data_IF_283603763776
#
_entry.id   IF_283603763776
#
_cell.length_a   1.000
_cell.length_b   1.000
_cell.length_c   1.000
_cell.angle_alpha   90.00
_cell.angle_beta   90.00
_cell.angle_gamma   90.00
#
_symmetry.space_group_name_H-M   'P 1'
#
loop_
_entity.id
_entity.type
_entity.pdbx_description
1 polymer ?
#
# COMPACT_ATOMS: atom_id res chain seq x y z
N UNK A 1 -5.41 31.39 -7.06
CA UNK A 1 -5.48 31.00 -5.51
C UNK A 1 -4.40 29.58 -6.13
N UNK A 2 -3.34 29.44 -5.49
CA UNK A 2 -2.82 27.98 -5.42
C UNK A 2 -2.64 27.54 -6.47
N UNK A 3 -1.77 27.52 -7.58
CA UNK A 3 -1.05 26.05 -8.35
C UNK A 3 -0.66 25.22 -7.04
N UNK A 4 -1.45 24.33 -7.35
CA UNK A 4 -0.80 22.81 -6.98
C UNK A 4 -0.24 22.00 -7.62
N UNK A 5 1.40 22.39 -7.02
CA UNK A 5 2.71 21.62 -7.53
C UNK A 5 2.43 20.53 -6.77
N UNK A 6 1.84 19.51 -7.54
CA UNK A 6 1.35 18.10 -7.50
C UNK A 6 2.92 17.72 -7.87
N UNK A 7 4.03 17.59 -7.62
CA UNK A 7 5.10 16.99 -7.39
C UNK A 7 4.71 15.74 -6.76
N UNK A 8 3.77 14.70 -6.75
CA UNK A 8 3.93 13.48 -6.96
C UNK A 8 3.90 12.74 -8.18
N UNK A 9 5.39 13.24 -8.73
CA UNK A 9 6.54 12.20 -8.58
C UNK A 9 6.89 10.88 -7.67
N UNK A 10 5.92 10.56 -6.69
CA UNK A 10 6.35 9.42 -6.67
C UNK A 10 5.97 8.07 -7.49
N UNK A 11 7.40 7.79 -8.01
CA UNK A 11 7.53 7.43 -9.21
C UNK A 11 6.46 5.91 -8.65
N UNK A 12 5.69 5.93 -9.96
CA UNK A 12 4.26 4.76 -9.96
C UNK A 12 5.30 3.10 -9.25
N UNK A 13 4.37 2.96 -8.25
CA UNK A 13 5.20 1.35 -7.96
C UNK A 13 4.78 0.66 -8.91
N UNK A 14 5.37 -0.16 -10.04
CA UNK A 14 4.79 -1.33 -10.03
C UNK A 14 4.19 -2.38 -9.51
N UNK A 15 3.57 -3.18 -10.39
CA UNK A 15 3.09 -4.58 -9.10
C UNK A 15 4.41 -5.43 -8.85
N UNK A 16 5.29 -5.37 -9.78
CA UNK A 16 7.00 -6.04 -9.68
C UNK A 16 7.34 -5.56 -8.53
N UNK A 17 7.34 -4.34 -8.33
CA UNK A 17 8.78 -3.76 -7.66
C UNK A 17 7.61 -3.76 -6.15
N UNK A 18 6.37 -3.60 -6.07
CA UNK A 18 5.64 -3.61 -4.64
C UNK A 18 5.70 -5.10 -4.47
N UNK A 19 5.75 -5.93 -5.19
CA UNK A 19 6.13 -7.34 -4.57
C UNK A 19 7.36 -8.00 -4.08
N UNK A 20 8.65 -6.84 -4.85
CA UNK A 20 10.13 -6.88 -4.42
C UNK A 20 10.73 -6.51 -2.90
N UNK A 21 9.33 -5.16 -3.01
CA UNK A 21 9.12 -4.47 -1.44
C UNK A 21 8.78 -5.30 -0.56
N UNK A 22 7.66 -5.93 -0.61
CA UNK A 22 7.16 -6.81 0.21
C UNK A 22 7.46 -7.95 0.83
N UNK A 23 8.24 -8.77 -0.27
CA UNK A 23 9.59 -9.44 0.09
C UNK A 23 10.54 -8.85 0.92
N UNK A 24 11.56 -7.96 0.59
CA UNK A 24 12.20 -7.27 1.33
C UNK A 24 12.29 -7.33 2.75
N UNK A 25 10.88 -6.22 2.73
CA UNK A 25 10.45 -6.13 4.07
C UNK A 25 10.49 -7.45 5.24
N UNK A 26 10.26 -8.48 4.60
CA UNK A 26 10.18 -9.91 5.32
C UNK A 26 11.37 -10.16 5.54
N UNK A 27 12.30 -10.02 5.47
CA UNK A 27 14.01 -10.41 5.01
C UNK A 27 14.74 -9.38 6.08
N UNK A 28 14.07 -8.10 5.92
CA UNK A 28 14.72 -6.69 6.43
C UNK A 28 13.72 -6.20 7.46
N UNK A 29 13.69 -6.76 8.51
CA UNK A 29 12.93 -6.12 9.84
C UNK A 29 13.31 -5.05 10.60
N UNK A 30 12.42 -4.72 11.28
CA UNK A 30 12.64 -3.83 12.15
C UNK A 30 13.81 -2.88 13.10
N UNK A 31 14.29 -3.97 13.07
CA UNK A 31 15.86 -3.70 13.96
C UNK A 31 17.10 -4.18 13.14
N UNK A 32 16.36 -4.10 11.80
CA UNK A 32 18.16 -4.35 10.55
C UNK A 32 18.44 -3.18 10.97
N UNK A 33 19.71 -2.79 10.67
CA UNK A 33 20.32 -1.62 10.12
C UNK A 33 20.44 -0.86 8.81
N UNK A 34 20.43 0.05 8.84
CA UNK A 34 19.98 0.65 7.49
C UNK A 34 19.08 0.17 6.35
N UNK A 35 18.02 -0.52 6.87
CA UNK A 35 16.86 -0.88 6.80
C UNK A 35 16.60 -0.51 5.18
N UNK A 36 16.28 0.93 5.00
CA UNK A 36 15.52 1.08 4.09
C UNK A 36 16.29 1.21 2.83
N UNK A 37 18.01 1.37 3.37
CA UNK A 37 19.04 0.91 2.09
C UNK A 37 19.32 -0.12 1.50
N UNK A 38 18.39 -1.19 2.75
CA UNK A 38 18.78 -2.54 2.34
C UNK A 38 17.81 -2.75 1.08
N UNK A 39 16.51 -2.49 1.70
CA UNK A 39 14.93 -2.67 0.75
C UNK A 39 15.18 -1.82 -0.22
N UNK A 40 15.82 -0.47 -0.64
CA UNK A 40 15.78 -0.34 -1.90
C UNK A 40 16.66 -1.03 -3.22
N UNK A 41 17.86 -1.46 -2.82
CA UNK A 41 18.93 -2.20 -3.50
C UNK A 41 18.17 -3.54 -3.45
N UNK A 42 17.30 -4.05 -2.54
CA UNK A 42 16.30 -5.17 -3.39
C UNK A 42 15.38 -4.96 -4.29
N UNK A 43 14.86 -3.67 -4.39
CA UNK A 43 13.36 -3.35 -4.89
C UNK A 43 14.36 -2.50 -6.85
N UNK A 44 15.78 -2.08 -6.51
CA UNK A 44 16.70 -1.75 -7.80
C UNK A 44 16.33 -0.32 -8.03
N UNK A 45 15.34 -0.03 -8.45
CA UNK A 45 15.03 1.08 -8.74
C UNK A 45 13.99 2.31 -8.28
N UNK A 46 14.54 2.21 -6.74
CA UNK A 46 13.79 3.24 -5.48
C UNK A 46 15.28 3.56 -4.52
N UNK A 47 14.89 5.20 -4.34
CA UNK A 47 15.96 5.33 -3.00
C UNK A 47 15.54 5.02 -2.13
N UNK A 48 15.88 4.77 -0.34
CA UNK A 48 15.53 5.10 0.49
C UNK A 48 14.63 5.52 1.56
N UNK A 49 14.36 6.96 0.69
CA UNK A 49 13.41 7.86 1.34
C UNK A 49 12.13 7.25 0.46
N UNK A 50 12.10 6.92 -0.81
CA UNK A 50 10.90 6.62 -1.71
C UNK A 50 10.39 5.20 -1.01
N UNK A 51 11.30 4.27 -0.80
CA UNK A 51 10.96 2.90 0.16
C UNK A 51 10.23 3.53 1.38
N UNK A 52 10.76 3.99 2.50
CA UNK A 52 10.52 4.74 3.61
C UNK A 52 8.67 5.18 3.78
N UNK A 53 8.70 6.32 2.26
CA UNK A 53 7.63 6.96 2.31
C UNK A 53 6.31 5.71 1.79
N UNK A 54 6.81 4.40 0.94
CA UNK A 54 5.80 3.65 0.68
C UNK A 54 5.46 3.36 1.82
N UNK A 55 6.21 2.56 2.43
CA UNK A 55 6.47 1.78 3.82
C UNK A 55 5.31 2.54 4.88
N UNK A 56 5.23 3.89 5.02
CA UNK A 56 4.32 5.03 5.57
C UNK A 56 2.92 5.08 5.19
N UNK A 57 2.86 4.53 3.51
CA UNK A 57 1.37 4.87 3.03
C UNK A 57 0.99 3.27 3.12
N UNK A 58 1.52 2.67 3.34
CA UNK A 58 1.34 0.83 3.62
C UNK A 58 0.70 0.78 4.79
N UNK A 59 1.60 1.73 6.23
CA UNK A 59 0.95 1.19 7.79
C UNK A 59 -0.50 2.20 7.05
N UNK A 60 -0.87 3.48 6.58
CA UNK A 60 -1.57 4.22 6.85
C UNK A 60 -2.62 3.49 6.63
N UNK A 61 -2.26 2.80 5.25
CA UNK A 61 -3.62 1.94 4.89
C UNK A 61 -4.00 0.81 5.44
N UNK A 62 -3.04 -0.11 6.41
CA UNK A 62 -3.70 -0.58 6.92
C UNK A 62 -4.28 -0.44 8.46
N UNK A 63 -3.68 0.61 9.10
CA UNK A 63 -4.69 1.36 9.94
C UNK A 63 -6.40 1.75 9.73
N UNK A 64 -6.29 2.51 8.41
CA UNK A 64 -7.80 2.61 8.06
C UNK A 64 -8.24 1.42 7.75
N UNK A 65 -8.04 0.29 7.22
CA UNK A 65 -8.79 -1.09 7.32
C UNK A 65 -9.14 -1.52 8.51
N UNK A 66 -7.95 -1.35 9.10
CA UNK A 66 -8.35 -1.74 10.78
C UNK A 66 -9.27 -1.29 11.62
N UNK A 67 -9.51 0.36 11.27
CA UNK A 67 -10.29 1.38 12.25
C UNK A 67 -11.70 0.99 11.70
N UNK A 68 -11.74 -0.12 10.76
CA UNK A 68 -13.84 0.03 10.17
C UNK A 68 -13.58 1.25 9.16
N UNK A 69 -12.84 1.91 8.48
CA UNK A 69 -13.01 3.26 8.05
C UNK A 69 -13.05 2.59 6.38
N UNK A 70 -12.89 1.79 5.85
CA UNK A 70 -13.54 0.83 4.49
C UNK A 70 -14.91 0.03 4.55
N UNK A 71 -15.47 1.21 3.62
CA UNK A 71 -16.59 0.60 4.10
C UNK A 71 -17.14 -0.63 3.25
N UNK A 72 -17.54 -2.25 3.95
CA UNK A 72 -17.96 -2.72 3.56
C UNK A 72 -18.74 -3.42 2.09
N UNK A 73 -18.32 -4.23 0.83
CA UNK A 73 -19.11 -3.90 -0.49
C UNK A 73 -20.23 -4.01 -0.02
N UNK A 74 -21.26 -3.68 -0.39
CA UNK A 74 -22.63 -3.84 -0.42
C UNK A 74 -22.92 -5.11 -1.47
N UNK A 75 -22.84 -6.14 -0.89
CA UNK A 75 -23.29 -7.37 -1.56
C UNK A 75 -24.99 -7.52 -1.87
N UNK A 76 -25.68 -7.08 -2.21
CA UNK A 76 -26.97 -7.10 -2.22
C UNK A 76 -26.78 -8.60 -2.59
N UNK A 77 -27.45 -9.44 -1.26
CA UNK A 77 -28.35 -10.69 -1.77
C UNK A 77 -29.61 -10.01 -2.35
N UNK A 78 -29.43 -10.76 -3.56
CA UNK A 78 -30.62 -10.96 -4.51
C UNK A 78 -31.96 -11.97 -3.83
N UNK A 79 -32.62 -11.56 -2.83
CA UNK A 79 -33.75 -12.76 -2.42
C UNK A 79 -34.93 -12.68 -3.13
N UNK A 80 -34.81 -13.51 -4.18
CA UNK A 80 -35.95 -13.65 -4.97
C UNK A 80 -36.99 -14.51 -4.01
N UNK A 81 -37.73 -12.94 -3.34
CA UNK A 81 -39.39 -13.77 -2.85
C UNK A 81 -40.08 -14.73 -4.14
N UNK A 82 -39.63 -15.87 -3.85
CA UNK A 82 -40.73 -16.57 -5.10
C UNK A 82 -42.32 -16.73 -4.41
N UNK A 83 -43.23 -15.53 -4.76
CA UNK A 83 -44.60 -15.32 -4.86
C UNK A 83 -45.31 -16.67 -5.41
N UNK A 84 -45.59 -17.91 -4.59
CA UNK A 84 -46.33 -18.88 -4.63
C UNK A 84 -47.86 -18.13 -5.14
N UNK A 85 -48.37 -18.28 -6.34
CA UNK A 85 -49.77 -18.55 -6.38
C UNK A 85 -50.23 -19.44 -7.13
#
# INVERSE_FOLDING_TARGET
MASISSSQDSTSWSPNQNKAFERALAIFDKDTPDRWLNVAKAVGDKTADEVKRHFELLVEDVKHIESGLVPFPNYTSSSSSSSAS
#
